data_IF_549110866228
#
_entry.id   IF_549110866228
#
_cell.length_a   1.000
_cell.length_b   1.000
_cell.length_c   1.000
_cell.angle_alpha   90.00
_cell.angle_beta   90.00
_cell.angle_gamma   90.00
#
_symmetry.space_group_name_H-M   'P 1'
#
loop_
_entity.id
_entity.type
_entity.pdbx_description
1 polymer ?
#
# COMPACT_ATOMS: atom_id res chain seq x y z
N UNK A 1 -10.24 10.44 -13.63
CA UNK A 1 -9.30 8.92 -13.42
C UNK A 1 -8.76 8.71 -14.63
N UNK A 2 -7.41 8.21 -14.83
CA UNK A 2 -6.53 7.93 -15.89
C UNK A 2 -6.34 6.49 -15.86
N UNK A 3 -7.32 5.71 -16.28
CA UNK A 3 -7.51 4.07 -16.46
C UNK A 3 -7.34 3.59 -17.80
N UNK A 4 -7.27 2.30 -17.87
CA UNK A 4 -7.89 1.48 -19.41
C UNK A 4 -8.64 1.58 -19.79
N UNK A 5 -9.07 2.07 -21.05
CA UNK A 5 -10.36 2.12 -21.58
C UNK A 5 -11.08 0.92 -21.08
N UNK A 6 -12.53 0.93 -20.37
CA UNK A 6 -12.88 -0.28 -19.86
C UNK A 6 -12.99 -0.79 -18.73
N UNK A 7 -11.73 -0.20 -18.06
CA UNK A 7 -11.37 -0.90 -16.95
C UNK A 7 -11.09 0.61 -15.93
N UNK A 8 -11.67 1.80 -15.77
CA UNK A 8 -11.06 2.94 -15.48
C UNK A 8 -11.88 2.34 -13.90
N UNK A 9 -12.55 2.21 -13.89
CA UNK A 9 -12.86 1.48 -12.32
C UNK A 9 -12.29 0.48 -11.21
N UNK A 10 -11.34 -0.16 -12.63
CA UNK A 10 -10.59 -1.05 -11.14
C UNK A 10 -9.17 -0.81 -10.89
N UNK A 11 -8.50 0.10 -12.43
CA UNK A 11 -7.27 0.57 -12.04
C UNK A 11 -7.09 1.87 -12.62
N UNK A 12 -6.85 2.81 -12.17
CA UNK A 12 -6.41 4.04 -12.36
C UNK A 12 -5.28 5.05 -11.73
N UNK A 13 -4.88 5.90 -12.30
CA UNK A 13 -4.06 6.98 -11.46
C UNK A 13 -4.47 8.47 -11.20
N UNK A 14 -4.46 9.19 -10.35
CA UNK A 14 -4.66 10.49 -9.84
C UNK A 14 -3.37 11.52 -9.39
N UNK A 15 -3.14 12.38 -10.17
CA UNK A 15 -2.30 13.36 -9.50
C UNK A 15 -2.39 14.41 -8.39
N UNK A 16 -1.91 14.43 -7.32
CA UNK A 16 -2.75 15.20 -6.06
C UNK A 16 -1.42 16.18 -5.95
N UNK A 17 -0.67 17.55 -6.68
CA UNK A 17 0.24 18.16 -5.92
C UNK A 17 1.45 17.13 -6.38
N UNK A 18 2.45 17.33 -5.82
CA UNK A 18 3.36 15.92 -6.08
C UNK A 18 3.95 14.72 -5.64
N UNK A 19 2.05 14.22 -5.89
CA UNK A 19 1.67 12.89 -5.63
C UNK A 19 1.25 12.08 -6.82
N UNK A 20 1.80 10.71 -7.49
CA UNK A 20 0.35 10.30 -8.15
C UNK A 20 0.20 9.26 -7.34
N UNK A 21 -1.10 8.93 -7.24
CA UNK A 21 -2.08 8.13 -6.17
C UNK A 21 -2.62 6.69 -7.45
N UNK A 22 -1.97 5.80 -7.55
CA UNK A 22 -2.33 4.58 -8.14
C UNK A 22 -3.40 3.82 -7.60
N UNK A 23 -5.01 3.95 -7.60
CA UNK A 23 -5.57 2.69 -7.84
C UNK A 23 -5.59 1.30 -8.41
N UNK A 24 -5.48 0.32 -7.85
CA UNK A 24 -4.94 -1.32 -7.95
C UNK A 24 -6.29 -2.31 -7.62
N UNK A 25 -6.92 -2.99 -8.55
CA UNK A 25 -7.93 -3.96 -8.08
C UNK A 25 -7.02 -5.28 -8.20
N UNK A 26 -7.00 -5.56 -6.40
CA UNK A 26 -6.65 -7.05 -6.71
C UNK A 26 -7.18 -8.37 -6.19
N UNK A 27 -8.46 -8.07 -6.80
CA UNK A 27 -9.78 -9.10 -6.68
C UNK A 27 -9.37 -10.36 -7.72
N UNK A 28 -10.05 -11.45 -7.67
CA UNK A 28 -9.19 -12.33 -8.73
C UNK A 28 -9.53 -12.44 -10.32
N UNK A 29 -11.04 -11.73 -10.29
CA UNK A 29 -10.69 -10.83 -11.52
C UNK A 29 -10.08 -10.47 -12.31
N UNK A 30 -9.00 -9.56 -11.79
CA UNK A 30 -8.69 -8.34 -12.12
C UNK A 30 -7.10 -8.67 -11.71
N UNK A 31 -6.73 -9.70 -11.21
CA UNK A 31 -5.08 -10.26 -11.41
C UNK A 31 -5.15 -10.50 -12.29
N UNK A 32 -4.44 -9.77 -13.69
CA UNK A 32 -4.43 -9.97 -14.83
C UNK A 32 -3.14 -9.24 -15.62
N UNK A 33 -2.49 -9.84 -16.81
CA UNK A 33 -1.25 -9.10 -17.07
C UNK A 33 -1.30 -7.22 -17.76
N UNK A 34 -2.81 -7.44 -18.14
CA UNK A 34 -3.25 -6.27 -18.85
C UNK A 34 -3.03 -5.26 -17.40
N UNK A 35 -3.36 -5.56 -16.14
CA UNK A 35 -3.29 -4.65 -15.51
C UNK A 35 -1.84 -3.85 -14.88
N UNK A 36 -0.42 -5.14 -14.98
CA UNK A 36 0.22 -5.00 -14.77
C UNK A 36 1.45 -3.98 -15.69
N UNK A 37 0.94 -4.35 -16.47
CA UNK A 37 0.84 -3.85 -17.95
C UNK A 37 1.43 -2.16 -18.31
N UNK A 38 0.06 -1.75 -17.97
CA UNK A 38 -0.60 -0.85 -17.28
C UNK A 38 0.56 0.24 -16.42
N UNK A 39 0.52 -0.78 -15.21
CA UNK A 39 1.69 -0.01 -13.80
C UNK A 39 2.53 0.52 -14.82
N UNK A 40 3.35 -0.66 -14.63
CA UNK A 40 4.66 -0.70 -15.96
C UNK A 40 4.85 0.90 -16.96
N UNK A 41 3.57 1.00 -17.93
CA UNK A 41 3.38 2.41 -18.34
C UNK A 41 3.59 3.11 -17.89
N UNK A 42 2.12 3.50 -16.36
CA UNK A 42 2.46 4.35 -15.91
C UNK A 42 3.38 4.75 -14.82
N UNK A 43 4.39 3.83 -14.71
CA UNK A 43 5.79 4.21 -13.84
C UNK A 43 6.60 4.56 -14.61
N UNK A 44 6.68 3.93 -15.91
CA UNK A 44 7.59 4.54 -16.89
C UNK A 44 7.47 6.14 -16.99
N UNK A 45 6.31 6.92 -17.47
CA UNK A 45 5.83 8.12 -17.36
C UNK A 45 5.96 8.70 -16.32
N UNK A 46 5.76 8.30 -15.24
CA UNK A 46 6.54 9.05 -13.89
C UNK A 46 7.65 9.37 -13.50
N UNK A 47 8.34 8.35 -14.05
CA UNK A 47 10.26 8.36 -13.83
C UNK A 47 10.53 9.71 -14.46
N UNK A 48 9.95 10.18 -15.86
CA UNK A 48 10.93 11.41 -16.15
C UNK A 48 9.74 12.30 -16.10
N UNK A 49 8.63 12.50 -15.00
CA UNK A 49 7.30 13.69 -14.54
C UNK A 49 8.53 14.10 -14.16
N UNK A 50 8.78 15.67 -13.69
CA UNK A 50 9.45 16.81 -13.30
C UNK A 50 9.32 17.12 -12.06
N UNK A 51 7.39 16.87 -11.92
CA UNK A 51 6.19 17.62 -11.19
C UNK A 51 6.16 16.62 -10.01
N UNK A 52 6.20 14.59 -10.00
CA UNK A 52 5.52 14.03 -9.35
C UNK A 52 7.17 13.47 -8.65
N UNK A 53 6.99 13.53 -7.35
CA UNK A 53 8.14 13.15 -6.38
C UNK A 53 7.97 11.85 -6.05
N UNK A 54 6.44 11.44 -5.56
CA UNK A 54 6.61 9.86 -5.00
C UNK A 54 5.15 9.38 -5.27
N UNK A 55 4.94 7.93 -5.66
CA UNK A 55 3.77 7.07 -5.80
C UNK A 55 3.65 6.45 -5.10
N UNK A 56 1.97 6.95 -4.52
CA UNK A 56 1.58 6.00 -3.50
C UNK A 56 0.15 4.90 -4.10
N UNK A 57 0.69 3.76 -4.01
CA UNK A 57 -0.19 2.57 -4.84
C UNK A 57 -1.03 2.33 -3.27
N UNK A 58 -2.15 2.19 -3.73
CA UNK A 58 -3.40 1.56 -3.11
C UNK A 58 -4.23 -0.07 -3.79
N UNK A 59 -4.03 -0.92 -2.83
CA UNK A 59 -5.09 -2.46 -3.77
C UNK A 59 -5.48 -2.98 -2.37
N UNK A 60 -6.27 -4.38 -1.99
CA UNK A 60 -6.88 -4.27 -1.45
C UNK A 60 -6.51 -5.62 -0.66
N UNK A 61 -5.18 -6.84 -1.06
CA UNK A 61 -4.94 -7.81 -0.57
C UNK A 61 -3.67 -7.69 -0.70
N UNK A 62 -2.75 -8.04 0.34
CA UNK A 62 -1.34 -7.83 0.99
C UNK A 62 -0.37 -9.12 0.23
N UNK A 63 0.76 -8.77 -0.40
CA UNK A 63 1.61 -9.83 -0.44
C UNK A 63 1.99 -10.45 0.54
N UNK A 64 2.28 -10.09 1.67
CA UNK A 64 2.94 -11.21 2.68
C UNK A 64 1.99 -9.99 4.07
N UNK A 65 1.19 -11.22 5.04
CA UNK A 65 0.23 -10.35 6.34
C UNK A 65 1.07 -11.56 7.53
N UNK A 66 1.38 -10.38 8.26
CA UNK A 66 1.90 -11.59 9.50
C UNK A 66 0.88 -11.95 10.17
N UNK A 67 -0.25 -11.02 10.93
CA UNK A 67 -1.73 -11.29 11.46
C UNK A 67 -2.35 -12.45 10.78
N UNK A 68 -2.68 -12.64 8.86
CA UNK A 68 -3.33 -13.66 8.46
C UNK A 68 -2.95 -14.11 7.03
N UNK A 69 -1.81 -15.09 7.05
CA UNK A 69 -0.83 -15.01 5.56
C UNK A 69 -2.02 -15.65 4.83
N UNK A 70 -2.44 -16.45 5.41
CA UNK A 70 -3.81 -17.15 4.38
C UNK A 70 -4.53 -15.97 3.25
N UNK A 71 -4.75 -14.68 3.48
CA UNK A 71 -4.77 -13.92 2.71
C UNK A 71 -3.92 -13.24 1.85
N UNK A 72 -2.52 -13.28 1.98
CA UNK A 72 -1.80 -13.37 1.12
C UNK A 72 -1.86 -13.32 -0.69
N UNK A 73 -1.12 -12.69 -1.31
CA UNK A 73 -1.62 -12.61 -3.04
C UNK A 73 -0.35 -12.82 -3.71
N UNK A 74 0.48 -13.56 -4.71
CA UNK A 74 1.14 -13.43 -5.29
C UNK A 74 1.32 -12.03 -6.84
N UNK A 75 -0.10 -11.39 -6.75
CA UNK A 75 -0.38 -10.75 -7.69
C UNK A 75 0.34 -9.20 -6.99
N UNK A 76 -0.02 -8.72 -5.84
CA UNK A 76 0.75 -8.10 -5.06
C UNK A 76 1.99 -8.28 -5.34
N UNK A 77 2.83 -9.25 -4.68
CA UNK A 77 4.08 -9.07 -5.12
C UNK A 77 4.49 -8.99 -6.42
N UNK A 78 4.18 -8.85 -7.60
CA UNK A 78 4.64 -8.55 -8.85
C UNK A 78 4.18 -6.90 -8.42
N UNK A 79 3.54 -6.34 -8.20
CA UNK A 79 3.22 -4.77 -8.11
C UNK A 79 4.41 -4.40 -7.13
N UNK A 80 4.45 -4.95 -6.36
CA UNK A 80 5.77 -4.54 -5.41
C UNK A 80 6.56 -4.72 -6.41
N UNK A 81 7.46 -5.74 -6.89
CA UNK A 81 8.36 -5.62 -7.61
C UNK A 81 8.91 -4.75 -8.53
N UNK A 82 7.36 -3.81 -9.28
CA UNK A 82 7.52 -2.88 -9.94
C UNK A 82 7.66 -2.00 -9.16
N UNK A 83 7.26 -1.36 -8.24
CA UNK A 83 7.44 -0.14 -7.60
C UNK A 83 8.45 -0.02 -7.03
N UNK A 84 9.44 -0.91 -6.41
CA UNK A 84 10.83 -1.40 -6.42
C UNK A 84 11.68 -1.04 -6.84
N UNK A 85 11.39 -1.55 -8.66
CA UNK A 85 12.32 -1.12 -9.60
C UNK A 85 12.00 0.08 -9.51
N UNK A 86 10.88 1.31 -9.83
CA UNK A 86 10.59 1.87 -10.37
C UNK A 86 11.44 2.78 -8.88
N UNK A 87 11.26 2.89 -7.79
CA UNK A 87 11.97 3.68 -7.09
C UNK A 87 13.47 3.65 -7.00
N UNK A 88 13.80 2.38 -7.15
CA UNK A 88 15.59 2.36 -7.68
C UNK A 88 15.99 3.35 -9.15
N UNK A 89 14.78 2.81 -9.80
CA UNK A 89 15.78 3.73 -11.59
C UNK A 89 15.46 4.97 -11.18
N UNK A 90 14.17 5.47 -10.66
CA UNK A 90 14.09 7.28 -10.84
C UNK A 90 14.43 7.82 -9.71
N UNK A 91 14.75 7.07 -8.36
CA UNK A 91 15.23 7.88 -7.41
C UNK A 91 13.82 7.96 -6.37
N UNK A 92 12.67 8.07 -6.93
CA UNK A 92 11.58 8.32 -5.73
C UNK A 92 10.79 7.60 -5.68
N UNK A 93 10.61 7.71 -4.11
CA UNK A 93 10.04 7.07 -2.97
C UNK A 93 8.92 6.83 -3.61
N UNK A 94 8.47 5.27 -3.33
CA UNK A 94 6.93 4.87 -3.50
C UNK A 94 6.46 4.11 -2.20
N UNK A 95 5.22 4.10 -2.39
CA UNK A 95 4.70 3.34 -1.08
C UNK A 95 3.34 2.46 -1.49
N UNK A 96 3.04 1.67 -0.79
CA UNK A 96 1.65 1.12 -1.26
C UNK A 96 0.92 0.54 -0.03
N UNK A 97 -0.38 1.12 0.03
CA UNK A 97 -1.37 0.46 0.79
C UNK A 97 -1.94 -0.19 0.93
N UNK A 98 -2.08 -1.42 1.43
CA UNK A 98 -3.31 -2.35 1.39
C UNK A 98 -4.07 -2.45 2.64
N UNK A 99 -4.83 -3.42 2.60
CA UNK A 99 -5.83 -4.26 3.59
C UNK A 99 -6.15 -5.79 3.64
N UNK A 100 -7.40 -5.95 3.58
CA UNK A 100 -7.63 -7.66 3.81
C UNK A 100 -7.83 -8.17 5.03
N UNK A 101 -5.73 -8.16 5.55
CA UNK A 101 -6.13 -8.47 6.73
C UNK A 101 -5.99 -7.33 7.90
N UNK A 102 -6.76 -7.43 8.76
CA UNK A 102 -7.34 -6.63 9.78
C UNK A 102 -6.61 -6.13 11.07
N UNK A 103 -5.84 -5.38 10.74
CA UNK A 103 -4.40 -4.90 11.33
C UNK A 103 -3.86 -3.71 11.19
N UNK A 104 -2.31 -3.58 11.66
CA UNK A 104 -1.52 -2.88 10.81
C UNK A 104 -0.46 -3.28 11.02
N UNK A 105 0.48 -3.07 9.71
CA UNK A 105 1.71 -3.21 9.81
C UNK A 105 2.23 -2.09 8.97
N UNK A 106 3.90 -2.18 9.17
CA UNK A 106 4.53 -1.45 8.55
C UNK A 106 5.72 -2.17 8.02
N UNK A 107 6.30 -2.26 6.98
CA UNK A 107 7.31 -2.57 6.89
C UNK A 107 8.29 -1.86 5.44
N UNK A 108 9.61 -2.08 4.94
CA UNK A 108 9.83 -1.36 4.01
C UNK A 108 11.17 -2.31 3.35
N UNK A 109 10.88 -2.22 1.86
CA UNK A 109 12.14 -3.19 1.29
C UNK A 109 13.42 -2.92 1.46
N UNK A 110 14.19 -3.65 1.45
CA UNK A 110 15.69 -4.00 2.30
C UNK A 110 16.70 -2.81 0.92
N UNK A 111 16.46 -2.85 -0.04
CA UNK A 111 17.17 -2.28 -1.09
C UNK A 111 16.50 -1.49 -1.68
N UNK A 112 15.21 -1.06 -1.33
CA UNK A 112 14.45 0.20 -2.54
C UNK A 112 13.68 1.15 -1.61
N UNK A 113 13.44 2.56 -1.97
CA UNK A 113 13.00 3.37 -1.15
C UNK A 113 11.33 3.29 -1.54
N UNK A 114 10.91 1.51 -0.95
CA UNK A 114 9.72 1.45 -1.23
C UNK A 114 9.21 0.76 0.36
N UNK A 115 7.89 1.69 0.71
CA UNK A 115 6.86 1.42 1.81
C UNK A 115 5.40 0.32 1.39
N UNK A 116 5.57 -0.41 2.89
CA UNK A 116 4.37 -1.45 2.85
C UNK A 116 4.06 -0.84 3.76
N UNK A 117 2.61 -0.77 3.70
CA UNK A 117 1.42 -0.27 4.98
C UNK A 117 0.18 -1.20 5.09
N UNK A 118 -0.23 -1.78 5.67
CA UNK A 118 -1.39 -2.31 5.96
C UNK A 118 -1.83 -1.20 6.78
N UNK A 119 -3.45 -1.35 6.45
CA UNK A 119 -4.29 0.26 7.24
C UNK A 119 -5.64 -0.18 7.16
N UNK A 120 -5.83 -1.61 7.37
CA UNK A 120 -7.28 -2.36 7.15
C UNK A 120 -7.35 -1.85 9.08
N UNK A 121 -7.35 -1.23 9.84
CA UNK A 121 -7.84 -1.06 10.97
C UNK A 121 -8.72 -0.18 11.16
N UNK A 122 -9.48 0.23 10.12
CA UNK A 122 -10.22 1.18 10.74
C UNK A 122 -11.55 0.93 11.19
N UNK A 123 -12.02 -0.16 11.20
CA UNK A 123 -13.61 -1.11 11.14
C UNK A 123 -14.29 -1.89 11.13
N UNK A 124 -13.57 -2.95 10.51
CA UNK A 124 -13.60 -4.72 10.51
C UNK A 124 -12.80 -5.14 12.02
N UNK A 125 -13.24 -6.32 12.53
CA UNK A 125 -13.00 -7.07 13.45
C UNK A 125 -11.53 -7.18 13.19
N UNK A 126 -10.54 -6.77 14.22
CA UNK A 126 -9.59 -7.32 13.84
C UNK A 126 -9.13 -8.10 13.80
N UNK A 127 -7.94 -8.95 13.13
CA UNK A 127 -7.34 -10.15 13.13
C UNK A 127 -6.13 -10.33 13.71
N UNK A 128 -6.55 -11.18 15.03
CA UNK A 128 -5.81 -10.60 16.34
C UNK A 128 -4.30 -12.11 16.37
N UNK A 129 -3.20 -11.40 17.06
CA UNK A 129 -1.96 -12.44 17.31
C UNK A 129 -2.59 -13.35 17.94
N UNK A 130 -2.45 -14.50 17.86
CA UNK A 130 -2.48 -16.07 17.91
C UNK A 130 -4.21 -16.54 17.77
N UNK A 131 -4.91 -16.21 16.99
CA UNK A 131 -5.61 -16.38 15.94
C UNK A 131 -5.42 -17.22 14.73
N UNK A 132 -4.85 -16.96 14.17
CA UNK A 132 -4.37 -18.19 13.18
C UNK A 132 -3.56 -18.15 13.52
N UNK A 133 -2.38 -18.91 11.71
CA UNK A 133 -1.58 -19.10 11.96
C UNK A 133 -0.51 -18.13 12.24
N UNK A 134 0.51 -17.93 12.37
CA UNK A 134 1.36 -16.41 12.13
C UNK A 134 2.86 -16.96 11.52
N UNK A 135 3.04 -16.12 10.77
CA UNK A 135 4.53 -16.05 10.03
C UNK A 135 5.19 -14.16 10.20
N UNK A 136 6.26 -14.26 10.74
CA UNK A 136 7.62 -13.05 10.64
C UNK A 136 7.88 -13.33 9.18
N UNK A 137 7.31 -11.68 8.89
CA UNK A 137 8.82 -11.39 7.48
C UNK A 137 9.48 -10.23 8.21
N UNK A 138 11.01 -10.57 7.60
CA UNK A 138 11.92 -10.01 7.79
C UNK A 138 11.72 -8.19 7.07
N UNK A 139 10.69 -8.24 6.03
CA UNK A 139 10.64 -6.87 5.90
C UNK A 139 9.58 -5.83 6.60
N UNK A 140 8.70 -6.55 7.52
CA UNK A 140 7.94 -5.78 8.62
C UNK A 140 8.66 -5.16 9.74
N UNK A 141 8.42 -4.15 9.96
CA UNK A 141 9.60 -3.86 11.07
C UNK A 141 8.44 -3.60 12.66
N UNK A 142 7.29 -3.70 12.15
CA UNK A 142 6.17 -3.59 12.93
C UNK A 142 4.20 -4.47 12.53
N UNK A 143 4.39 -4.52 13.24
CA UNK A 143 2.96 -5.13 13.11
C UNK A 143 1.92 -5.33 14.47
N UNK A 144 0.53 -4.77 14.14
CA UNK A 144 0.00 -4.71 15.43
C UNK A 144 -1.67 -4.68 15.25
N UNK A 145 -2.46 -5.68 16.05
CA UNK A 145 -3.64 -5.99 16.12
C UNK A 145 -4.55 -5.22 17.06
N UNK A 146 -4.53 -3.71 16.17
CA UNK A 146 -5.06 -2.21 17.21
C UNK A 146 -5.87 -1.68 16.19
N UNK A 147 -6.80 -1.09 16.69
CA UNK A 147 -7.53 -0.02 15.87
C UNK A 147 -6.75 1.01 15.16
N UNK A 148 -7.40 1.79 14.29
CA UNK A 148 -6.56 3.05 13.82
C UNK A 148 -6.56 3.35 12.65
N UNK A 149 -6.10 4.35 12.39
CA UNK A 149 -6.08 4.90 10.78
C UNK A 149 -3.84 5.08 10.83
N UNK A 150 -4.05 5.74 9.42
CA UNK A 150 -2.86 6.84 9.19
C UNK A 150 -3.40 7.64 8.67
N UNK A 151 -2.35 8.83 9.02
CA UNK A 151 -2.10 10.04 8.60
C UNK A 151 -0.67 10.42 7.37
N UNK A 152 -0.56 10.68 5.83
CA UNK A 152 -0.04 11.19 5.43
C UNK A 152 0.67 12.86 5.05
N UNK A 153 1.55 13.25 5.22
CA UNK A 153 1.63 14.30 4.87
C UNK A 153 2.97 14.34 4.15
N UNK A 154 2.76 15.13 2.93
CA UNK A 154 3.86 15.36 2.23
C UNK A 154 3.66 17.12 1.56
N UNK A 155 5.20 17.07 1.27
CA UNK A 155 6.14 18.36 1.27
C UNK A 155 6.40 18.31 -0.49
N UNK A 156 5.84 19.29 -0.73
CA UNK A 156 6.51 19.89 -2.46
C UNK A 156 7.64 20.76 -1.89
N UNK A 157 7.96 20.91 -3.23
CA UNK A 157 9.64 22.06 -3.18
C UNK A 157 10.95 21.24 -3.79
N UNK A 158 11.76 22.19 -3.44
CA UNK A 158 13.14 21.54 -3.66
C UNK A 158 13.46 20.59 -2.57
N UNK A 159 13.47 20.37 -1.63
CA UNK A 159 13.94 19.42 -0.74
C UNK A 159 12.27 18.13 0.06
N UNK A 160 11.16 17.67 -1.18
CA UNK A 160 10.42 17.15 -1.18
C UNK A 160 10.60 16.18 -0.31
N UNK A 161 9.04 16.08 0.62
CA UNK A 161 9.56 14.43 1.48
C UNK A 161 7.87 14.62 2.43
N UNK A 162 7.84 13.62 2.77
CA UNK A 162 6.39 12.77 3.01
C UNK A 162 6.90 12.23 4.60
N UNK A 163 6.13 12.11 5.42
CA UNK A 163 5.69 11.94 6.80
C UNK A 163 4.55 11.04 6.84
N UNK A 164 5.01 9.93 7.52
CA UNK A 164 3.85 9.07 7.82
C UNK A 164 3.43 8.68 8.92
N UNK A 165 2.14 8.72 9.88
CA UNK A 165 1.50 8.95 11.27
C UNK A 165 0.78 7.78 11.27
N UNK A 166 0.68 6.77 12.18
CA UNK A 166 0.24 5.89 12.73
C UNK A 166 -0.60 6.82 14.21
N UNK A 167 -2.40 7.03 13.93
CA UNK A 167 -2.98 6.92 14.84
C UNK A 167 -3.35 5.94 15.89
N UNK A 168 -3.00 5.20 16.81
CA UNK A 168 -3.53 3.46 17.39
C UNK A 168 -4.77 4.33 18.11
N UNK A 169 -5.59 3.34 18.30
CA UNK A 169 -6.69 3.73 19.29
C UNK A 169 -7.14 2.29 20.46
N UNK A 170 -5.96 1.44 20.47
CA UNK A 170 -5.41 0.14 21.12
C UNK A 170 -6.12 -1.22 20.06
N UNK A 171 -6.67 -2.29 20.81
CA UNK A 171 -7.44 -3.12 20.70
C UNK A 171 -8.20 -3.55 21.72
N UNK A 172 -8.74 -2.70 22.49
CA UNK A 172 -9.99 -3.05 23.60
C UNK A 172 -11.11 -3.37 22.78
N UNK A 173 -12.33 -3.56 22.91
CA UNK A 173 -13.39 -3.81 22.66
C UNK A 173 -14.34 -2.75 22.43
N UNK A 174 -13.79 -2.05 24.24
CA UNK A 174 -14.92 -0.93 24.39
C UNK A 174 -14.89 0.38 23.52
N UNK A 175 -13.56 0.41 23.13
CA UNK A 175 -13.46 1.67 22.18
C UNK A 175 -14.50 1.76 20.79
N UNK A 176 -15.37 0.68 20.77
CA UNK A 176 -16.67 0.75 19.37
C UNK A 176 -17.47 0.83 19.90
N UNK A 177 -17.81 0.69 20.60
CA UNK A 177 -19.34 0.82 21.33
C UNK A 177 -19.79 1.59 21.65
N UNK A 178 -19.29 3.09 22.10
CA UNK A 178 -19.56 4.39 23.09
C UNK A 178 -19.39 5.38 22.84
N UNK A 179 -19.28 5.44 20.57
CA UNK A 179 -18.93 6.67 20.28
C UNK A 179 -20.21 6.52 19.59
#
# INVERSE_FOLDING_TARGET
LNGTNGYEEHWWYKDHSNIRIIGMDSNNGYRIKEQLEWLDSILSITTSDTIIDFVFAQLHHPHHSELWPEGNTSFTGEVIDKLEVFSTVSGKPSIHFFGHTHGYSRGQSRDHQHLMVNVASGGGNLDYWDEYFQQDYEEYIISHDEYGFVVVEAEAGQDPKFKLKRISLGNEHLSLIHI
#
